data_IF_338107111159
#
_entry.id   IF_338107111159
#
_cell.length_a   1.000
_cell.length_b   1.000
_cell.length_c   1.000
_cell.angle_alpha   90.00
_cell.angle_beta   90.00
_cell.angle_gamma   90.00
#
_symmetry.space_group_name_H-M   'P 1'
#
loop_
_entity.id
_entity.type
_entity.pdbx_description
1 polymer ?
#
# COMPACT_ATOMS: atom_id res chain seq x y z
N UNK A 1 24.26 -13.04 -3.82
CA UNK A 1 24.39 -12.04 -3.51
C UNK A 1 24.60 -11.78 -3.74
N UNK A 2 24.14 -11.72 -4.13
CA UNK A 2 24.45 -10.97 -3.71
C UNK A 2 23.86 -10.66 -3.62
N UNK A 3 23.63 -10.45 -3.74
CA UNK A 3 23.35 -9.45 -3.36
C UNK A 3 23.53 -9.18 -3.71
N UNK A 4 23.00 -8.92 -3.93
CA UNK A 4 23.18 -8.07 -3.75
C UNK A 4 23.34 -7.71 -3.17
N UNK A 5 23.35 -7.79 -3.64
CA UNK A 5 23.57 -7.04 -3.21
C UNK A 5 23.11 -6.15 -3.55
N UNK A 6 22.96 -6.05 -3.81
CA UNK A 6 22.75 -4.85 -4.66
C UNK A 6 22.27 -5.03 -4.58
N UNK A 7 21.85 -5.08 -4.20
CA UNK A 7 20.97 -4.39 -3.93
C UNK A 7 21.36 -3.96 -3.22
N UNK A 8 21.11 -4.43 -2.77
CA UNK A 8 21.41 -3.64 -1.70
C UNK A 8 21.99 -3.09 -1.60
N UNK A 9 21.66 -2.68 -2.29
CA UNK A 9 22.02 -1.90 -1.97
C UNK A 9 22.44 -1.33 -2.33
N UNK A 10 22.40 -0.88 -2.83
CA UNK A 10 21.91 0.69 -3.35
C UNK A 10 20.84 1.23 -2.57
N UNK A 11 20.56 0.54 -1.63
CA UNK A 11 19.53 0.82 -0.42
C UNK A 11 19.72 2.44 0.19
N UNK A 12 19.06 3.47 0.34
CA UNK A 12 19.67 4.66 0.91
C UNK A 12 18.95 4.63 2.10
N UNK A 13 20.08 5.03 3.02
CA UNK A 13 19.48 4.82 4.48
C UNK A 13 18.49 6.45 4.80
N UNK A 14 18.94 7.68 3.67
CA UNK A 14 17.76 8.88 4.03
C UNK A 14 16.87 8.89 3.30
N UNK A 15 16.22 8.27 2.39
CA UNK A 15 14.82 8.07 2.26
C UNK A 15 14.07 7.91 3.07
N UNK A 16 13.01 9.07 3.08
CA UNK A 16 12.00 9.09 4.18
C UNK A 16 11.31 7.97 4.25
N UNK A 17 10.93 7.42 3.33
CA UNK A 17 9.67 6.47 3.29
C UNK A 17 10.08 5.43 3.73
N UNK A 18 9.41 4.72 4.63
CA UNK A 18 9.48 3.71 5.30
C UNK A 18 8.66 2.60 4.92
N UNK A 19 9.80 1.15 4.80
CA UNK A 19 9.37 0.22 4.01
C UNK A 19 8.58 -0.71 5.29
N UNK A 20 8.17 -1.13 4.54
CA UNK A 20 6.49 -2.36 5.34
C UNK A 20 6.94 -3.60 5.49
N UNK A 21 7.41 -4.06 6.53
CA UNK A 21 7.59 -5.20 6.58
C UNK A 21 6.69 -6.47 5.68
N UNK A 22 7.25 -7.66 4.73
CA UNK A 22 6.04 -8.06 4.35
C UNK A 22 4.96 -8.89 5.66
N UNK A 23 5.65 -9.49 6.73
CA UNK A 23 5.03 -9.98 7.23
C UNK A 23 3.77 -9.10 8.02
N UNK A 24 3.77 -7.67 8.03
CA UNK A 24 2.97 -6.88 8.68
C UNK A 24 1.99 -6.20 7.32
N UNK A 25 2.46 -6.65 5.89
CA UNK A 25 1.54 -6.14 4.77
C UNK A 25 0.06 -7.92 4.98
N UNK A 26 1.17 -8.93 4.90
CA UNK A 26 0.06 -10.45 5.21
C UNK A 26 -1.06 -9.91 6.31
N UNK A 27 -0.37 -9.19 7.37
CA UNK A 27 -1.55 -9.35 8.49
C UNK A 27 -2.72 -8.10 8.25
N UNK A 28 -2.25 -7.04 7.24
CA UNK A 28 -3.09 -5.73 7.20
C UNK A 28 -3.67 -6.34 5.95
N UNK A 29 -4.23 -7.33 5.14
CA UNK A 29 -4.64 -8.20 4.33
C UNK A 29 -6.09 -8.78 4.71
N UNK A 30 -5.60 -9.73 5.84
CA UNK A 30 -5.94 -11.17 6.69
C UNK A 30 -6.86 -10.26 7.26
N UNK A 31 -6.08 -8.78 7.76
CA UNK A 31 -7.71 -7.56 8.88
C UNK A 31 -8.86 -7.23 8.14
N UNK A 32 -8.45 -6.65 6.71
CA UNK A 32 -8.66 -5.59 5.93
C UNK A 32 -9.15 -6.66 5.21
N UNK A 33 -9.61 -7.57 4.36
CA UNK A 33 -9.45 -8.17 3.30
C UNK A 33 -10.22 -9.52 3.89
N UNK A 34 -9.44 -10.55 4.35
CA UNK A 34 -9.71 -11.92 4.81
C UNK A 34 -8.69 -13.02 4.46
N UNK A 35 -9.25 -14.17 4.94
CA UNK A 35 -8.66 -15.49 4.28
C UNK A 35 -8.82 -15.55 3.03
N UNK A 36 -8.48 -14.89 2.04
CA UNK A 36 -8.97 -14.89 0.56
C UNK A 36 -7.57 -14.97 0.15
N UNK A 37 -7.57 -15.33 -1.31
CA UNK A 37 -6.69 -15.10 -2.29
C UNK A 37 -6.36 -14.03 -2.92
N UNK A 38 -8.19 -13.69 -3.45
CA UNK A 38 -8.20 -12.79 -4.08
C UNK A 38 -9.27 -12.03 -3.85
N UNK A 39 -9.57 -10.22 -3.88
CA UNK A 39 -10.56 -9.51 -3.49
C UNK A 39 -10.13 -8.58 -4.90
N UNK A 40 -11.48 -7.67 -4.83
CA UNK A 40 -11.48 -6.54 -5.31
C UNK A 40 -10.74 -5.67 -4.74
N UNK A 41 -9.92 -4.62 -5.72
CA UNK A 41 -9.11 -3.33 -4.86
C UNK A 41 -10.43 -2.61 -3.75
N UNK A 42 -9.90 -2.04 -2.45
CA UNK A 42 -11.06 -1.33 -1.71
C UNK A 42 -11.04 0.41 -2.09
N UNK A 43 -10.00 0.57 -3.31
CA UNK A 43 -10.95 1.84 -4.28
C UNK A 43 -12.66 1.62 -4.54
N UNK A 44 -13.63 2.22 -4.20
CA UNK A 44 -15.13 2.03 -4.49
C UNK A 44 -15.30 2.36 -5.99
N UNK A 45 -14.31 3.27 -6.36
CA UNK A 45 -15.01 3.18 -8.12
C UNK A 45 -13.97 2.60 -8.96
N UNK A 46 -12.88 1.57 -8.25
CA UNK A 46 -11.56 0.87 -8.87
C UNK A 46 -12.18 -0.53 -9.20
N UNK A 47 -12.31 -0.97 -10.24
CA UNK A 47 -12.82 -2.63 -11.17
C UNK A 47 -11.79 -3.92 -10.74
N UNK A 48 -10.56 -3.37 -9.92
CA UNK A 48 -9.32 -4.15 -10.15
C UNK A 48 -9.26 -4.97 -9.44
N UNK A 49 -8.95 -6.45 -9.68
CA UNK A 49 -8.71 -7.16 -8.49
C UNK A 49 -7.24 -6.94 -7.91
N UNK A 50 -6.96 -7.64 -6.72
CA UNK A 50 -5.84 -8.14 -6.12
C UNK A 50 -5.30 -9.23 -5.84
N UNK A 51 -4.56 -9.70 -5.65
CA UNK A 51 -4.49 -10.98 -4.84
C UNK A 51 -3.42 -10.78 -3.42
N UNK A 52 -3.50 -11.51 -2.78
CA UNK A 52 -2.54 -11.40 -1.57
C UNK A 52 -1.23 -11.17 -1.65
N UNK A 53 -1.13 -11.49 -2.90
CA UNK A 53 0.30 -11.39 -3.00
C UNK A 53 1.00 -10.66 -4.43
N UNK A 54 -0.28 -10.06 -4.37
CA UNK A 54 0.20 -8.69 -5.22
C UNK A 54 -1.08 -7.38 -5.00
N UNK A 55 -0.69 -6.87 -4.01
CA UNK A 55 -1.46 -5.71 -3.66
C UNK A 55 -0.50 -4.53 -2.79
N UNK A 56 -0.80 -3.10 -2.92
CA UNK A 56 0.21 -2.08 -2.44
C UNK A 56 -0.70 -1.49 -1.24
N UNK A 57 -0.56 -1.06 -0.04
CA UNK A 57 -0.70 -0.84 0.73
C UNK A 57 -0.69 1.40 0.25
N UNK A 58 -1.98 1.53 1.20
CA UNK A 58 -2.50 3.08 0.62
C UNK A 58 -2.36 3.68 2.23
N UNK A 59 -2.20 4.59 2.35
CA UNK A 59 -2.27 5.38 3.88
C UNK A 59 -3.09 6.23 3.77
N UNK A 60 -4.31 6.41 4.73
CA UNK A 60 -5.09 7.04 4.31
C UNK A 60 -4.73 8.75 4.67
N UNK A 61 -3.96 8.83 5.80
CA UNK A 61 -2.95 10.31 5.68
C UNK A 61 -1.65 9.42 5.02
N UNK A 62 -0.81 10.45 4.13
CA UNK A 62 0.09 10.00 3.90
C UNK A 62 1.39 10.63 4.94
N UNK A 63 2.34 9.85 3.99
CA UNK A 63 3.52 9.93 5.31
C UNK A 63 3.83 11.42 5.13
N UNK A 64 3.78 11.83 4.17
CA UNK A 64 4.46 13.07 4.14
C UNK A 64 3.57 14.61 4.93
N UNK A 65 2.52 13.75 4.98
CA UNK A 65 1.17 14.73 5.95
C UNK A 65 0.77 14.02 7.36
N UNK A 66 2.08 13.30 7.79
CA UNK A 66 2.24 12.85 9.35
C UNK A 66 1.37 11.82 9.61
N UNK A 67 0.96 10.95 8.36
CA UNK A 67 0.76 9.76 8.70
C UNK A 67 1.61 8.56 9.31
N UNK A 68 0.63 7.99 10.20
CA UNK A 68 1.50 6.81 10.84
C UNK A 68 1.14 5.39 10.54
N UNK A 69 2.20 4.79 10.20
CA UNK A 69 2.05 3.40 10.20
C UNK A 69 1.23 2.07 11.63
N UNK A 70 -0.01 2.61 11.07
CA UNK A 70 -0.95 1.87 12.04
C UNK A 70 -1.82 1.19 11.42
N UNK A 71 -2.73 0.41 11.59
CA UNK A 71 -3.57 -0.49 11.06
C UNK A 71 -4.75 0.78 10.53
N UNK A 72 -5.23 1.53 11.35
CA UNK A 72 -6.06 2.26 10.75
C UNK A 72 -5.99 3.19 9.55
N UNK A 73 -4.66 3.08 9.30
CA UNK A 73 -4.05 3.97 8.58
C UNK A 73 -3.89 3.48 7.29
N UNK A 74 -3.68 2.29 7.33
CA UNK A 74 -3.34 1.46 5.56
C UNK A 74 -4.70 0.53 5.23
N UNK A 75 -4.73 0.86 4.18
CA UNK A 75 -5.89 0.07 3.11
C UNK A 75 -4.80 -0.91 2.17
N UNK A 76 -5.03 -1.85 2.09
CA UNK A 76 -5.08 -2.81 0.61
C UNK A 76 -5.33 -2.13 -0.31
N UNK A 77 -4.69 -1.95 -1.45
CA UNK A 77 -5.60 -1.02 -2.41
C UNK A 77 -4.28 -1.89 -3.47
N UNK A 78 -4.66 -1.97 -5.02
CA UNK A 78 -4.26 -2.47 -6.42
C UNK A 78 -3.38 -1.52 -6.53
N UNK A 79 -1.98 -1.83 -6.96
CA UNK A 79 -0.61 -1.28 -7.43
C UNK A 79 -1.45 0.28 -8.94
N UNK A 80 -2.27 0.29 -9.23
CA UNK A 80 -2.68 1.08 -10.28
C UNK A 80 -3.20 2.03 -9.31
N UNK A 81 -3.79 2.27 -8.66
CA UNK A 81 -4.98 2.99 -7.64
C UNK A 81 -3.33 3.78 -6.79
N UNK A 82 -2.63 2.89 -6.28
CA UNK A 82 -1.12 3.19 -5.51
C UNK A 82 -0.57 4.08 -5.93
N UNK A 83 0.02 3.52 -7.64
CA UNK A 83 1.15 4.58 -7.87
C UNK A 83 0.44 5.83 -8.67
N UNK A 84 -0.78 5.75 -9.14
CA UNK A 84 -1.81 7.00 -9.30
C UNK A 84 -1.93 8.28 -8.40
N UNK A 85 -2.10 7.32 -7.38
CA UNK A 85 -2.18 8.54 -6.38
C UNK A 85 -1.08 9.24 -5.74
N UNK A 86 -0.19 8.41 -5.96
CA UNK A 86 1.37 9.19 -5.52
C UNK A 86 1.22 9.52 -4.09
N UNK A 87 1.62 10.52 -3.65
CA UNK A 87 1.20 11.45 -2.53
C UNK A 87 0.26 12.88 -2.25
N UNK A 88 -0.16 12.70 -3.97
CA UNK A 88 -1.34 14.16 -4.16
C UNK A 88 -2.73 13.85 -3.38
N UNK A 89 -2.89 12.60 -3.24
CA UNK A 89 -4.43 12.07 -2.50
C UNK A 89 -4.28 10.71 -1.59
N UNK A 90 -5.31 11.18 -0.96
CA UNK A 90 -5.67 10.06 0.43
C UNK A 90 -6.31 8.92 -0.36
N UNK A 91 -6.95 8.49 0.74
CA UNK A 91 -7.18 7.21 0.41
C UNK A 91 -9.05 7.88 0.39
N UNK A 92 -9.86 8.45 0.83
CA UNK A 92 -11.00 9.22 1.02
C UNK A 92 -10.94 10.20 -0.30
N UNK A 93 -9.69 11.12 -0.62
CA UNK A 93 -10.03 11.90 -1.31
C UNK A 93 -9.70 11.22 -2.73
N UNK A 94 -9.41 10.02 -3.05
CA UNK A 94 -9.05 9.17 -4.09
C UNK A 94 -10.45 8.54 -4.63
N UNK A 95 -10.76 7.50 -3.53
CA UNK A 95 -12.47 7.10 -3.34
C UNK A 95 -13.50 8.50 -3.42
N UNK A 96 -13.34 9.76 -3.91
CA UNK A 96 -14.03 10.41 -3.84
C UNK A 96 -14.47 11.09 -5.41
N UNK A 97 -13.25 11.06 -6.16
CA UNK A 97 -13.25 11.14 -7.79
C UNK A 97 -14.07 10.75 -8.00
N UNK A 98 -14.58 9.60 -8.36
CA UNK A 98 -15.83 9.23 -8.91
C UNK A 98 -17.37 8.75 -8.18
N UNK A 99 -17.42 9.38 -7.23
CA UNK A 99 -18.57 9.35 -6.42
C UNK A 99 -20.12 9.73 -6.66
#
# INVERSE_FOLDING_TARGET
MTIDKRSLRSYNPTMTKKHIPRAMKEQLWIKKVGRVFEAPCNIKWCENNMTSFDFHVGHNVPESKGGKLEWNNLVPICCRCNLSMGSSHNIREWNSLLS
#
